data_IF_312336420609
#
_entry.id   IF_312336420609
#
_cell.length_a   1.000
_cell.length_b   1.000
_cell.length_c   1.000
_cell.angle_alpha   90.00
_cell.angle_beta   90.00
_cell.angle_gamma   90.00
#
_symmetry.space_group_name_H-M   'P 1'
#
loop_
_entity.id
_entity.type
_entity.pdbx_description
1 polymer ?
#
# COMPACT_ATOMS: atom_id res chain seq x y z
N UNK A 1 16.78 20.48 -9.93
CA UNK A 1 15.90 19.76 -10.68
C UNK A 1 14.20 20.26 -10.50
N UNK A 2 14.19 21.31 -11.89
CA UNK A 2 13.08 22.02 -12.04
C UNK A 2 11.63 20.90 -12.07
N UNK A 3 10.76 21.01 -10.95
CA UNK A 3 9.86 20.24 -11.36
C UNK A 3 8.57 20.34 -12.07
N UNK A 4 8.44 19.89 -13.50
CA UNK A 4 7.58 19.90 -14.39
C UNK A 4 6.72 19.75 -14.09
N UNK A 5 6.18 20.67 -14.37
CA UNK A 5 4.69 21.38 -14.07
C UNK A 5 3.73 20.14 -14.97
N UNK A 6 3.39 19.32 -14.07
CA UNK A 6 2.54 18.33 -14.58
C UNK A 6 0.99 18.67 -15.03
N UNK A 7 0.69 18.88 -16.26
CA UNK A 7 -0.83 18.98 -16.82
C UNK A 7 -1.91 18.28 -15.42
N UNK A 8 -2.73 18.77 -16.40
CA UNK A 8 -4.37 18.39 -15.46
C UNK A 8 -4.24 16.98 -15.73
N UNK A 9 -4.95 16.52 -14.48
CA UNK A 9 -4.74 15.13 -14.16
C UNK A 9 -6.45 14.79 -14.86
N UNK A 10 -6.53 14.44 -16.08
CA UNK A 10 -7.41 14.16 -16.40
C UNK A 10 -8.00 12.33 -16.17
N UNK A 11 -7.37 11.47 -15.47
CA UNK A 11 -7.62 10.30 -15.77
C UNK A 11 -8.70 10.33 -14.51
N UNK A 12 -8.04 10.96 -12.91
CA UNK A 12 -8.63 11.73 -12.07
C UNK A 12 -9.93 12.20 -11.98
N UNK A 13 -10.61 13.23 -13.27
CA UNK A 13 -11.44 13.87 -13.31
C UNK A 13 -12.39 12.58 -14.44
N UNK A 14 -12.38 12.04 -15.29
CA UNK A 14 -13.11 11.12 -15.93
C UNK A 14 -13.43 9.93 -14.83
N UNK A 15 -12.42 9.48 -14.05
CA UNK A 15 -12.90 8.42 -12.84
C UNK A 15 -13.66 9.01 -12.45
N UNK A 16 -14.17 9.73 -11.91
CA UNK A 16 -14.79 10.86 -10.89
C UNK A 16 -16.28 11.17 -10.96
N UNK A 17 -16.09 11.41 -12.94
CA UNK A 17 -17.17 11.26 -13.32
C UNK A 17 -18.17 10.29 -13.93
N UNK A 18 -17.06 8.73 -13.95
CA UNK A 18 -17.64 7.61 -13.85
C UNK A 18 -18.29 6.75 -12.90
N UNK A 19 -17.81 7.39 -11.56
CA UNK A 19 -17.79 7.03 -9.87
C UNK A 19 -19.38 7.75 -9.94
N UNK A 20 -19.65 8.71 -10.56
CA UNK A 20 -20.61 9.93 -10.06
C UNK A 20 -20.11 10.66 -8.64
N UNK A 21 -19.03 10.89 -8.53
CA UNK A 21 -18.53 11.27 -7.26
C UNK A 21 -18.39 13.05 -7.32
N UNK A 22 -19.22 13.97 -6.78
CA UNK A 22 -18.35 15.18 -6.53
C UNK A 22 -17.41 15.90 -5.72
N UNK A 23 -15.95 16.62 -6.75
CA UNK A 23 -15.09 16.96 -5.54
C UNK A 23 -15.86 17.37 -4.18
N UNK A 24 -16.51 17.76 -3.79
CA UNK A 24 -17.11 17.76 -2.27
C UNK A 24 -17.61 16.66 -1.60
N UNK A 25 -17.78 15.80 -1.99
CA UNK A 25 -18.19 14.67 -1.79
C UNK A 25 -16.99 13.88 -1.70
N UNK A 26 -16.12 13.55 -2.86
CA UNK A 26 -14.65 13.24 -2.80
C UNK A 26 -13.67 13.36 -1.75
N UNK A 27 -13.66 14.90 -1.02
CA UNK A 27 -12.96 15.72 -0.18
C UNK A 27 -13.50 14.97 1.02
N UNK A 28 -15.08 15.03 1.51
CA UNK A 28 -15.48 14.19 2.60
C UNK A 28 -15.07 12.98 2.65
N UNK A 29 -15.43 12.11 1.93
CA UNK A 29 -14.77 11.09 1.79
C UNK A 29 -13.49 10.47 2.30
N UNK A 30 -12.84 11.40 1.70
CA UNK A 30 -10.93 10.96 1.91
C UNK A 30 -10.89 11.58 3.33
N UNK A 31 -11.33 12.40 4.08
CA UNK A 31 -11.11 12.92 5.40
C UNK A 31 -12.12 11.72 6.58
N UNK A 32 -13.39 11.11 5.69
CA UNK A 32 -13.43 10.22 6.84
C UNK A 32 -13.03 9.12 6.64
N UNK A 33 -12.44 8.11 5.91
CA UNK A 33 -11.36 7.92 5.35
C UNK A 33 -10.40 8.15 6.65
N UNK A 34 -9.59 8.80 6.15
CA UNK A 34 -8.63 9.40 7.08
C UNK A 34 -8.73 9.68 8.64
N UNK A 35 -9.88 9.92 9.00
CA UNK A 35 -10.63 9.85 10.54
C UNK A 35 -10.06 8.53 10.28
N UNK A 36 -10.54 7.63 10.13
CA UNK A 36 -10.73 6.11 10.44
C UNK A 36 -9.93 5.59 10.61
N UNK A 37 -8.62 6.09 10.04
CA UNK A 37 -7.17 5.85 10.47
C UNK A 37 -6.26 6.54 11.18
N UNK A 38 -7.00 6.87 12.09
CA UNK A 38 -6.54 8.25 12.98
C UNK A 38 -5.60 9.51 11.91
N UNK A 39 -5.92 9.99 10.83
CA UNK A 39 -5.02 11.10 10.21
C UNK A 39 -5.94 12.05 9.98
N UNK A 40 -5.69 13.25 10.75
CA UNK A 40 -6.34 14.44 11.00
C UNK A 40 -6.01 15.38 9.78
N UNK A 41 -7.17 14.88 8.43
CA UNK A 41 -7.31 15.78 7.21
C UNK A 41 -8.32 16.85 6.83
N UNK A 42 -7.66 17.76 6.43
CA UNK A 42 -8.94 18.70 6.04
C UNK A 42 -8.81 19.27 4.84
N UNK A 43 -9.18 18.44 3.85
CA UNK A 43 -9.28 18.97 2.31
C UNK A 43 -10.87 18.88 2.08
N UNK A 44 -11.20 19.84 0.70
CA UNK A 44 -12.41 20.55 0.79
C UNK A 44 -12.80 20.46 -0.69
N UNK A 45 -13.51 21.00 -1.55
CA UNK A 45 -13.57 20.84 -3.04
C UNK A 45 -12.39 21.61 -3.74
N UNK A 46 -11.98 22.58 -3.25
CA UNK A 46 -11.07 23.21 -3.87
C UNK A 46 -9.48 22.71 -3.66
N UNK A 47 -9.13 21.73 -2.94
CA UNK A 47 -8.63 21.05 -3.00
C UNK A 47 -8.33 19.41 -4.23
N UNK A 48 -9.48 19.09 -4.15
CA UNK A 48 -9.47 18.42 -5.06
C UNK A 48 -9.54 18.55 -6.62
N UNK A 49 -10.11 19.81 -6.62
CA UNK A 49 -10.54 20.77 -8.40
C UNK A 49 -8.86 20.84 -8.38
N UNK A 50 -7.76 21.30 -7.66
CA UNK A 50 -6.80 21.67 -7.79
C UNK A 50 -6.02 20.13 -8.17
N UNK A 51 -6.27 19.23 -7.35
CA UNK A 51 -5.85 17.49 -8.03
C UNK A 51 -5.95 17.17 -9.30
N UNK A 52 -7.29 17.64 -9.79
CA UNK A 52 -7.89 17.28 -11.51
C UNK A 52 -7.17 17.98 -11.81
N UNK A 53 -7.47 19.81 -11.90
CA UNK A 53 -7.50 20.72 -12.91
C UNK A 53 -5.96 21.49 -12.80
N UNK A 54 -5.12 21.52 -11.95
CA UNK A 54 -3.58 21.77 -11.84
C UNK A 54 -2.64 20.43 -11.75
N UNK A 55 -2.53 18.99 -11.63
CA UNK A 55 -2.47 18.37 -11.67
C UNK A 55 -1.92 17.95 -10.45
N UNK A 56 -2.11 18.45 -9.13
CA UNK A 56 -1.79 18.81 -7.85
C UNK A 56 -1.39 17.10 -7.17
N UNK A 57 -0.37 17.17 -7.03
CA UNK A 57 -0.10 15.20 -6.29
C UNK A 57 -0.66 15.63 -4.72
N UNK A 58 -1.08 14.76 -4.32
CA UNK A 58 -1.79 14.96 -3.34
C UNK A 58 -0.66 13.82 -1.74
N UNK A 59 -0.29 14.40 -0.81
CA UNK A 59 0.48 14.10 -0.38
C UNK A 59 0.31 13.43 1.12
N UNK A 60 1.34 12.46 1.24
CA UNK A 60 1.26 11.46 2.41
C UNK A 60 0.07 10.33 1.88
N UNK A 61 -0.69 9.91 3.11
CA UNK A 61 -1.28 8.93 2.74
C UNK A 61 -3.20 9.30 1.57
N UNK A 62 -2.80 10.36 1.62
CA UNK A 62 -4.37 10.77 0.59
C UNK A 62 -4.26 9.68 -0.90
N UNK A 63 -3.40 10.06 -1.58
CA UNK A 63 -3.83 9.63 -2.57
C UNK A 63 -4.44 8.07 -2.59
N UNK A 64 -4.23 7.08 -1.35
CA UNK A 64 -4.40 5.85 -1.19
C UNK A 64 -6.03 6.03 -1.19
N UNK A 65 -6.31 7.16 -0.32
CA UNK A 65 -7.77 7.24 0.30
C UNK A 65 -8.44 7.46 -0.41
N UNK A 66 -7.88 8.42 -1.67
CA UNK A 66 -8.63 8.97 -3.51
C UNK A 66 -9.10 8.02 -3.60
N UNK A 67 -7.85 6.62 -3.61
CA UNK A 67 -8.37 5.40 -4.83
C UNK A 67 -9.42 4.49 -4.03
N UNK A 68 -9.21 4.70 -2.39
CA UNK A 68 -10.09 3.40 -1.51
C UNK A 68 -11.65 4.09 -1.89
N UNK A 69 -11.83 5.26 -1.58
CA UNK A 69 -13.35 6.24 -1.98
C UNK A 69 -14.25 6.05 -3.14
N UNK A 70 -13.17 6.44 -4.12
CA UNK A 70 -13.43 5.87 -5.61
C UNK A 70 -13.91 4.17 -5.78
N UNK A 71 -13.00 3.48 -4.98
CA UNK A 71 -13.26 1.90 -5.17
C UNK A 71 -14.14 1.65 -4.51
N UNK A 72 -14.94 1.93 -3.08
CA UNK A 72 -16.16 1.77 -2.41
C UNK A 72 -17.06 2.71 -3.49
N UNK A 73 -17.24 3.50 -4.20
CA UNK A 73 -18.49 3.89 -4.83
C UNK A 73 -18.49 3.03 -5.96
N UNK A 74 -17.55 2.91 -6.76
CA UNK A 74 -17.13 1.36 -8.08
C UNK A 74 -17.50 0.21 -7.42
N UNK A 75 -17.32 -0.21 -6.53
CA UNK A 75 -17.72 -1.93 -6.23
C UNK A 75 -16.27 -2.34 -6.79
N UNK A 76 -14.77 -1.77 -6.91
CA UNK A 76 -14.42 -2.98 -7.47
C UNK A 76 -13.01 -1.72 -6.97
N UNK A 77 -11.74 -2.49 -6.89
CA UNK A 77 -10.16 -1.93 -6.29
C UNK A 77 -10.14 -1.63 -7.50
N UNK A 78 -9.52 0.49 -7.06
CA UNK A 78 -8.94 1.06 -8.35
C UNK A 78 -7.31 1.43 -7.53
N UNK A 79 -6.61 1.00 -9.31
CA UNK A 79 -5.23 1.67 -8.21
C UNK A 79 -4.59 2.67 -8.54
N UNK A 80 -3.30 3.28 -8.49
CA UNK A 80 -3.27 4.56 -8.39
C UNK A 80 -2.90 5.13 -9.83
N UNK A 81 -2.32 4.06 -10.99
CA UNK A 81 -1.96 4.40 -11.83
C UNK A 81 -3.40 4.62 -12.77
N UNK A 82 -4.69 3.84 -12.19
CA UNK A 82 -5.69 4.46 -13.47
C UNK A 82 -6.37 5.85 -12.57
N UNK A 83 -6.01 6.09 -11.62
CA UNK A 83 -6.34 7.71 -11.31
C UNK A 83 -4.68 8.87 -11.30
N UNK A 84 -4.28 8.46 -11.83
CA UNK A 84 -2.79 9.65 -12.59
C UNK A 84 -2.29 9.74 -11.16
N UNK A 85 -2.56 8.66 -9.92
CA UNK A 85 -1.54 9.21 -8.78
C UNK A 85 -0.19 7.84 -8.92
N UNK A 86 0.06 7.36 -10.33
CA UNK A 86 1.11 6.10 -9.83
C UNK A 86 2.54 6.70 -9.14
N UNK A 87 2.86 7.97 -9.53
CA UNK A 87 4.12 8.43 -8.56
C UNK A 87 4.08 8.76 -7.47
N UNK A 88 2.79 8.48 -6.62
CA UNK A 88 1.95 9.07 -5.88
C UNK A 88 2.35 7.40 -4.45
N UNK A 89 2.81 6.43 -5.29
CA UNK A 89 3.24 5.10 -4.84
C UNK A 89 4.23 5.33 -3.90
N UNK A 90 4.49 5.05 -2.80
CA UNK A 90 5.89 5.13 -2.03
C UNK A 90 6.27 3.79 -2.77
N UNK A 91 6.04 2.60 -3.06
CA UNK A 91 6.48 1.35 -3.59
C UNK A 91 5.76 0.48 -3.88
N UNK A 92 4.77 0.76 -5.13
CA UNK A 92 4.44 -1.09 -5.39
C UNK A 92 4.73 -2.53 -5.25
N UNK A 93 6.26 -2.20 -4.60
CA UNK A 93 6.81 -3.71 -5.33
C UNK A 93 7.93 -3.97 -3.69
N UNK A 94 7.81 -2.63 -2.42
CA UNK A 94 8.56 -3.07 -1.52
C UNK A 94 8.34 -3.77 -0.67
N UNK A 95 8.32 -4.83 -0.08
CA UNK A 95 7.51 -6.12 0.28
C UNK A 95 6.99 -7.10 -0.33
N UNK A 96 6.23 -6.58 -1.92
CA UNK A 96 6.28 -7.81 -2.22
C UNK A 96 7.64 -8.23 -3.47
N UNK A 97 8.70 -7.57 -3.57
CA UNK A 97 9.84 -8.42 -3.89
C UNK A 97 10.02 -9.85 -3.24
N UNK A 98 10.31 -11.03 -3.40
CA UNK A 98 10.78 -12.47 -2.64
C UNK A 98 12.27 -12.17 -3.30
N UNK A 99 13.13 -12.18 -2.46
CA UNK A 99 14.86 -11.67 -3.10
C UNK A 99 15.23 -13.28 -2.38
N UNK A 100 16.28 -13.29 -3.49
CA UNK A 100 16.79 -15.32 -3.84
C UNK A 100 18.38 -14.63 -2.89
N UNK A 101 18.80 -14.09 -2.74
CA UNK A 101 20.31 -14.11 -1.70
C UNK A 101 19.98 -13.18 -0.40
N UNK A 102 20.35 -14.00 0.58
CA UNK A 102 20.36 -13.07 1.94
C UNK A 102 20.57 -11.91 2.47
N UNK A 103 21.71 -11.38 1.69
CA UNK A 103 22.00 -9.90 1.31
C UNK A 103 20.83 -9.06 0.78
N UNK A 104 20.36 -9.45 -0.20
CA UNK A 104 19.01 -8.95 -1.04
C UNK A 104 17.88 -8.68 -0.21
N UNK A 105 17.58 -9.83 0.50
CA UNK A 105 16.75 -9.93 1.33
C UNK A 105 16.41 -9.03 2.93
N UNK A 106 17.90 -8.49 3.44
CA UNK A 106 18.20 -7.72 4.06
C UNK A 106 18.34 -6.44 4.04
N UNK A 107 18.38 -6.22 2.56
CA UNK A 107 18.11 -4.91 1.75
C UNK A 107 16.74 -4.32 1.75
N UNK A 108 15.78 -5.38 1.63
CA UNK A 108 14.51 -5.08 1.06
C UNK A 108 13.58 -5.20 2.42
N UNK A 109 13.82 -6.07 3.44
CA UNK A 109 13.43 -5.61 4.73
C UNK A 109 13.64 -4.26 5.70
N UNK A 110 14.56 -4.07 4.96
CA UNK A 110 15.54 -2.73 5.69
C UNK A 110 14.56 -1.14 4.55
N UNK A 111 14.96 -1.64 3.49
CA UNK A 111 13.67 -0.75 2.88
C UNK A 111 12.26 -0.68 3.80
N UNK A 112 11.95 -1.48 3.78
CA UNK A 112 10.37 -2.07 4.45
C UNK A 112 10.20 -1.22 5.58
N UNK A 113 11.44 -1.26 6.65
CA UNK A 113 11.36 -0.47 8.09
C UNK A 113 11.79 0.68 7.62
N UNK A 114 12.19 1.32 6.71
CA UNK A 114 12.68 2.52 6.69
C UNK A 114 11.10 3.33 6.11
N UNK A 115 10.77 2.61 5.54
CA UNK A 115 9.24 3.50 4.68
C UNK A 115 7.95 3.22 5.44
N UNK A 116 7.96 2.50 6.66
CA UNK A 116 7.19 2.54 7.68
C UNK A 116 7.75 3.15 8.65
N UNK A 117 8.94 3.91 8.77
CA UNK A 117 9.26 5.00 9.79
C UNK A 117 9.17 6.08 9.21
N UNK A 118 9.58 6.56 8.04
CA UNK A 118 8.85 7.34 7.48
C UNK A 118 7.47 7.98 7.30
N UNK A 119 6.70 7.20 6.84
CA UNK A 119 5.38 7.23 7.76
C UNK A 119 4.85 8.34 8.84
N UNK A 120 5.56 7.37 9.91
CA UNK A 120 4.92 8.21 11.74
C UNK A 120 5.05 8.91 11.98
N UNK A 121 5.90 9.62 10.97
CA UNK A 121 6.16 11.45 10.97
C UNK A 121 4.66 12.11 10.68
N UNK A 122 3.63 11.51 10.30
CA UNK A 122 2.18 12.31 9.69
C UNK A 122 1.24 11.13 10.41
N UNK A 123 1.64 11.07 11.28
CA UNK A 123 0.40 10.58 12.66
C UNK A 123 0.09 8.64 12.67
N UNK A 124 1.10 8.03 11.63
CA UNK A 124 0.72 6.56 11.72
C UNK A 124 1.68 6.07 10.51
N UNK A 125 1.64 4.41 11.04
CA UNK A 125 2.62 4.04 9.76
C UNK A 125 2.65 4.12 8.94
N UNK A 126 3.11 3.70 7.67
CA UNK A 126 2.63 4.09 5.74
C UNK A 126 1.75 2.96 5.88
N UNK A 127 1.67 1.44 6.02
CA UNK A 127 0.92 0.65 6.05
C UNK A 127 -0.38 0.32 6.63
N UNK A 128 -0.52 1.02 7.84
CA UNK A 128 -1.87 1.47 8.06
C UNK A 128 -2.39 2.62 6.98
N UNK A 129 -1.97 3.64 6.34
CA UNK A 129 -2.17 4.32 5.42
C UNK A 129 -2.79 3.70 4.78
N UNK A 130 -1.52 2.70 4.38
CA UNK A 130 -1.98 1.91 3.01
C UNK A 130 -3.25 0.88 3.02
N UNK A 131 -3.50 0.65 3.91
CA UNK A 131 -4.57 -1.00 4.18
C UNK A 131 -6.06 -0.59 3.40
N UNK A 132 -5.98 -1.44 2.73
CA UNK A 132 -7.08 -1.57 1.94
C UNK A 132 -6.86 -1.04 -0.08
N UNK A 133 -5.72 -0.73 -0.32
CA UNK A 133 -5.51 -0.11 -1.18
C UNK A 133 -4.87 -1.36 -2.31
N UNK A 134 -4.63 -2.36 -2.04
CA UNK A 134 -3.80 -3.23 -2.77
C UNK A 134 -4.80 -4.13 -3.80
N UNK A 135 -4.23 -4.20 -5.15
CA UNK A 135 -4.69 -5.24 -5.72
C UNK A 135 -4.77 -6.80 -5.24
N UNK A 136 -5.21 -7.71 -5.26
CA UNK A 136 -4.91 -8.83 -5.04
C UNK A 136 -4.78 -9.75 -6.35
N UNK A 137 -3.99 -9.25 -7.71
CA UNK A 137 -3.67 -10.05 -8.62
C UNK A 137 -1.84 -9.38 -8.11
N UNK A 138 -1.75 -8.56 -7.56
CA UNK A 138 -0.26 -8.11 -7.22
C UNK A 138 0.35 -9.13 -6.37
N UNK A 139 -0.39 -9.77 -5.66
CA UNK A 139 0.11 -11.44 -4.91
C UNK A 139 0.52 -12.37 -5.53
N UNK A 140 -0.04 -12.42 -7.21
CA UNK A 140 0.26 -13.59 -7.71
C UNK A 140 1.90 -14.17 -7.79
N UNK A 141 2.28 -13.26 -8.84
CA UNK A 141 3.85 -13.22 -8.84
C UNK A 141 4.82 -13.59 -7.45
N UNK A 142 4.56 -12.68 -6.79
CA UNK A 142 5.18 -13.15 -5.05
C UNK A 142 5.03 -14.71 -4.49
N UNK A 143 3.82 -14.74 -4.42
CA UNK A 143 3.17 -15.80 -3.98
C UNK A 143 3.61 -17.10 -4.72
N UNK A 144 3.29 -17.15 -6.37
CA UNK A 144 4.03 -18.00 -7.30
C UNK A 144 5.53 -18.25 -6.62
N UNK A 145 6.06 -17.20 -6.99
CA UNK A 145 7.76 -17.47 -6.45
C UNK A 145 8.29 -18.16 -5.08
N UNK A 146 7.32 -17.27 -3.96
CA UNK A 146 7.31 -18.50 -2.47
C UNK A 146 7.47 -19.89 -2.76
N UNK A 147 5.95 -20.21 -3.87
CA UNK A 147 5.69 -21.73 -3.37
C UNK A 147 6.98 -22.23 -4.44
N UNK A 148 7.28 -22.18 -5.77
CA UNK A 148 7.66 -22.66 -6.39
C UNK A 148 9.26 -22.69 -6.27
N UNK A 149 10.12 -21.98 -5.85
CA UNK A 149 11.23 -21.69 -5.17
C UNK A 149 11.70 -22.26 -3.90
N UNK A 150 12.61 -23.33 -3.67
CA UNK A 150 13.23 -23.83 -2.34
C UNK A 150 14.05 -22.91 -1.98
N UNK A 151 14.08 -22.84 -0.10
CA UNK A 151 14.65 -21.91 0.58
C UNK A 151 16.21 -21.91 0.36
N UNK A 152 16.75 -20.48 0.25
CA UNK A 152 18.43 -20.41 0.15
C UNK A 152 18.80 -22.00 1.37
N UNK A 153 19.40 -22.99 0.65
CA UNK A 153 20.39 -24.06 1.52
C UNK A 153 21.07 -23.62 2.95
N UNK A 154 21.70 -22.54 2.54
CA UNK A 154 22.43 -22.12 3.93
C UNK A 154 21.62 -21.23 4.89
N UNK A 155 20.38 -21.28 4.71
CA UNK A 155 19.53 -20.83 5.72
C UNK A 155 17.90 -21.39 6.07
N UNK A 156 17.94 -22.55 4.95
CA UNK A 156 17.23 -23.08 4.99
C UNK A 156 17.16 -24.28 6.23
N UNK A 157 15.80 -23.93 7.09
CA UNK A 157 15.70 -24.94 8.32
C UNK A 157 14.84 -26.94 7.84
N UNK A 158 15.71 -27.38 8.74
CA UNK A 158 14.80 -29.28 7.95
C UNK A 158 13.74 -28.84 8.88
N UNK A 159 12.40 -29.25 8.37
CA UNK A 159 11.16 -28.97 8.40
C UNK A 159 10.90 -30.00 9.61
N UNK A 160 11.56 -31.28 9.11
CA UNK A 160 11.36 -32.57 9.96
C UNK A 160 11.83 -32.39 11.99
N UNK A 161 12.98 -31.52 11.94
CA UNK A 161 13.37 -31.14 13.08
C UNK A 161 12.53 -30.00 13.58
N UNK A 162 12.16 -29.08 13.39
CA UNK A 162 11.25 -28.00 13.74
C UNK A 162 9.53 -28.71 14.17
N UNK A 163 8.82 -29.52 13.39
CA UNK A 163 7.45 -30.52 13.71
C UNK A 163 7.89 -31.65 15.05
N UNK A 164 9.47 -31.81 15.60
CA UNK A 164 9.44 -32.78 16.41
C UNK A 164 10.08 -32.28 17.64
N UNK A 165 10.31 -31.02 17.38
CA UNK A 165 10.84 -29.96 18.85
C UNK A 165 9.40 -29.73 19.19
N UNK A 166 7.89 -29.24 18.48
CA UNK A 166 6.78 -29.00 19.01
C UNK A 166 6.10 -29.82 19.10
N UNK A 167 6.13 -31.26 19.05
CA UNK A 167 5.60 -32.07 19.39
C UNK A 167 6.05 -33.09 21.08
N UNK A 168 7.65 -33.01 20.54
CA UNK A 168 8.19 -33.48 21.97
C UNK A 168 8.36 -32.70 23.11
N UNK A 169 7.60 -31.52 23.20
CA UNK A 169 7.01 -30.30 24.24
C UNK A 169 6.30 -30.68 25.19
N UNK A 170 5.59 -31.52 24.56
CA UNK A 170 4.15 -32.00 25.56
C UNK A 170 3.93 -33.87 26.45
N UNK A 171 5.43 -34.11 26.57
CA UNK A 171 5.35 -35.47 27.03
C UNK A 171 6.10 -35.60 28.29
N UNK A 172 6.23 -33.94 28.66
CA UNK A 172 7.09 -33.57 30.57
C UNK A 172 6.32 -32.82 31.32
N UNK A 173 5.59 -33.98 32.13
CA UNK A 173 4.46 -33.75 33.06
C UNK A 173 3.76 -34.29 33.91
N UNK A 174 3.94 -35.71 34.01
CA UNK A 174 3.86 -36.06 35.50
C UNK A 174 4.94 -37.06 36.04
N UNK A 175 5.16 -37.12 36.88
CA UNK A 175 5.71 -37.87 38.06
C UNK A 175 6.06 -37.03 38.87
#
# INVERSE_FOLDING_TARGET
MSREQRGPNEKLGTVLALAGISNAGLARRVNDLGAQRGLTLRYDKTSVARWVAKGMVPQGAAPHLIAAAIGAKLGRPVPLHEIGLADADPAPEVGLAFPRDVGEAVRSATELYRLDLAGRRGGGGIWQSLAGSFAVSAYATPASRWLITPADPSVARDPTAAQAAILGGRSGGQE
#
